data_IF_477455963598
#
_entry.id   IF_477455963598
#
_cell.length_a   1.000
_cell.length_b   1.000
_cell.length_c   1.000
_cell.angle_alpha   90.00
_cell.angle_beta   90.00
_cell.angle_gamma   90.00
#
_symmetry.space_group_name_H-M   'P 1'
#
loop_
_entity.id
_entity.type
_entity.pdbx_description
1 polymer ?
#
# COMPACT_ATOMS: atom_id res chain seq x y z
N UNK A 1 -14.12 10.46 17.96
CA UNK A 1 -14.30 9.34 17.57
C UNK A 1 -13.58 8.48 17.41
N UNK A 2 -13.57 7.03 17.86
CA UNK A 2 -12.60 6.05 17.25
C UNK A 2 -13.86 4.76 16.40
N UNK A 3 -12.99 4.59 15.06
CA UNK A 3 -13.61 3.53 14.12
C UNK A 3 -12.56 2.79 14.28
N UNK A 4 -13.49 1.07 14.16
CA UNK A 4 -12.72 0.04 14.09
C UNK A 4 -13.37 -0.50 12.82
N UNK A 5 -12.23 -0.72 11.94
CA UNK A 5 -12.51 -1.14 11.13
C UNK A 5 -11.73 -2.59 10.67
N UNK A 6 -12.56 -3.40 10.09
CA UNK A 6 -12.20 -4.74 9.64
C UNK A 6 -11.76 -4.70 8.27
N UNK A 7 -10.56 -5.36 8.27
CA UNK A 7 -9.75 -5.13 6.92
C UNK A 7 -8.90 -6.69 6.69
N UNK A 8 -9.42 -6.99 5.76
CA UNK A 8 -9.31 -8.34 4.87
C UNK A 8 -8.89 -8.75 3.39
N UNK A 9 -7.85 -9.23 3.56
CA UNK A 9 -7.28 -9.51 2.11
C UNK A 9 -8.13 -10.56 1.31
N UNK A 10 -8.45 -9.92 0.18
CA UNK A 10 -9.70 -11.23 -0.93
C UNK A 10 -8.45 -11.96 -1.69
N UNK A 11 -9.53 -13.65 -1.68
CA UNK A 11 -8.87 -14.62 -2.59
C UNK A 11 -7.50 -15.05 -2.63
N UNK A 12 -7.13 -14.75 -1.18
CA UNK A 12 -5.48 -15.48 -0.81
C UNK A 12 -5.94 -17.38 -0.84
N UNK A 13 -6.86 -17.41 -0.60
CA UNK A 13 -7.33 -18.96 -0.08
C UNK A 13 -7.37 -19.60 1.13
N UNK A 14 -7.09 -18.28 2.49
CA UNK A 14 -7.12 -18.36 4.14
C UNK A 14 -7.54 -17.14 4.70
N UNK A 15 -8.45 -17.10 5.55
CA UNK A 15 -8.34 -15.98 5.97
C UNK A 15 -7.16 -15.15 6.52
N UNK A 16 -7.17 -13.49 6.39
CA UNK A 16 -6.36 -12.79 6.51
C UNK A 16 -6.92 -11.62 6.95
N UNK A 17 -7.26 -10.88 8.05
CA UNK A 17 -7.44 -9.91 8.80
C UNK A 17 -7.59 -9.43 9.96
N UNK A 18 -7.46 -7.81 9.74
CA UNK A 18 -7.03 -7.13 11.47
C UNK A 18 -8.88 -6.20 11.57
N UNK A 19 -8.97 -6.18 12.79
CA UNK A 19 -9.46 -5.26 13.40
C UNK A 19 -9.04 -4.19 13.97
N UNK A 20 -8.80 -3.17 13.36
CA UNK A 20 -8.06 -1.80 13.52
C UNK A 20 -9.29 -0.82 14.08
N UNK A 21 -8.64 -0.03 15.21
CA UNK A 21 -8.94 0.87 15.65
C UNK A 21 -7.97 2.26 15.16
N UNK A 22 -8.74 3.20 14.62
CA UNK A 22 -7.81 4.44 14.53
C UNK A 22 -9.25 5.72 15.04
N UNK A 23 -8.27 7.06 14.79
CA UNK A 23 -9.09 8.07 14.88
C UNK A 23 -9.94 8.77 13.53
N UNK A 24 -11.36 8.80 14.08
CA UNK A 24 -12.26 9.08 12.56
C UNK A 24 -11.76 10.43 11.89
N UNK A 25 -10.93 11.28 12.05
CA UNK A 25 -10.28 12.31 11.66
C UNK A 25 -9.05 11.84 11.23
N UNK A 26 -8.66 11.04 10.87
CA UNK A 26 -7.47 10.28 10.55
C UNK A 26 -7.67 10.78 8.72
N UNK A 27 -6.56 10.68 7.94
CA UNK A 27 -6.53 10.96 6.60
C UNK A 27 -6.70 9.66 5.82
N UNK A 28 -6.98 9.32 4.71
CA UNK A 28 -6.70 8.11 3.72
C UNK A 28 -5.28 8.12 3.61
N UNK A 29 -4.64 9.09 3.87
CA UNK A 29 -2.94 8.65 3.54
C UNK A 29 -2.27 8.78 4.72
N UNK A 30 -3.00 8.94 5.85
CA UNK A 30 -2.77 8.08 7.44
C UNK A 30 -3.14 6.46 7.73
N UNK A 31 -4.38 6.08 7.37
CA UNK A 31 -4.78 5.12 7.00
C UNK A 31 -4.08 3.53 6.10
N UNK A 32 -3.55 4.59 5.02
CA UNK A 32 -2.35 3.73 4.06
C UNK A 32 -1.44 3.30 4.73
N UNK A 33 -0.82 3.92 5.45
CA UNK A 33 0.20 4.10 6.45
C UNK A 33 0.38 2.88 7.76
N UNK A 34 -1.19 3.00 8.30
CA UNK A 34 -1.76 2.16 9.32
C UNK A 34 -2.19 0.53 8.42
N UNK A 35 -2.39 0.43 6.90
CA UNK A 35 -2.80 -0.24 6.93
C UNK A 35 -1.30 -1.98 6.30
N UNK A 36 -0.14 -0.69 5.73
CA UNK A 36 1.16 -1.21 5.07
C UNK A 36 1.64 -1.66 6.63
N UNK A 37 1.41 -1.23 7.98
CA UNK A 37 2.53 -1.39 8.84
C UNK A 37 1.66 -2.60 9.83
N UNK A 38 0.09 -2.65 9.40
CA UNK A 38 -0.44 -3.63 9.83
C UNK A 38 -0.28 -4.98 9.18
N UNK A 39 -0.09 -4.85 8.56
CA UNK A 39 0.12 -6.42 7.14
C UNK A 39 1.63 -6.42 6.79
N UNK A 40 2.60 -5.94 7.60
CA UNK A 40 3.64 -5.50 7.46
C UNK A 40 4.38 -5.79 6.00
N UNK A 41 3.62 -4.71 4.99
CA UNK A 41 4.20 -4.14 3.99
C UNK A 41 5.02 -2.47 3.79
N UNK A 42 5.55 -2.70 2.72
CA UNK A 42 6.91 -1.71 2.44
C UNK A 42 6.01 -0.25 2.28
N UNK A 43 4.88 -0.33 1.70
CA UNK A 43 4.53 1.09 0.82
C UNK A 43 5.05 1.06 -0.24
N UNK A 44 6.19 0.04 -1.01
CA UNK A 44 6.75 0.43 -2.36
C UNK A 44 5.97 0.85 -2.93
N UNK A 45 4.69 -0.13 -3.70
CA UNK A 45 4.12 0.25 -4.92
C UNK A 45 3.19 1.21 -4.45
N UNK A 46 2.18 1.13 -5.66
CA UNK A 46 1.09 2.09 -5.68
C UNK A 46 -0.04 1.77 -5.13
N UNK A 47 -1.16 2.30 -4.67
CA UNK A 47 -2.23 1.75 -4.10
C UNK A 47 -3.44 2.88 -4.61
N UNK A 48 -4.77 2.57 -4.08
CA UNK A 48 -5.81 3.53 -4.39
C UNK A 48 -6.88 3.05 -3.29
N UNK A 49 -7.97 3.81 -2.83
CA UNK A 49 -9.54 3.43 -2.03
C UNK A 49 -10.32 3.69 -3.32
N UNK A 50 -11.44 2.38 -3.09
CA UNK A 50 -12.33 2.65 -3.69
C UNK A 50 -13.60 2.53 -2.51
N UNK A 51 -14.41 3.61 -2.39
CA UNK A 51 -15.82 3.71 -1.18
C UNK A 51 -16.69 3.03 -2.15
N UNK A 52 -17.32 2.01 -1.82
CA UNK A 52 -18.34 1.77 -2.28
C UNK A 52 -19.49 1.53 -1.57
N UNK A 53 -19.46 2.37 -0.29
CA UNK A 53 -20.76 2.19 0.70
C UNK A 53 -20.48 3.08 1.68
N UNK A 54 -21.34 3.86 1.66
CA UNK A 54 -21.43 5.14 2.58
C UNK A 54 -22.46 5.68 2.90
N UNK A 55 -22.61 5.87 4.61
CA UNK A 55 -24.46 6.59 4.92
C UNK A 55 -25.07 5.21 4.84
N UNK A 56 -24.66 4.05 5.31
CA UNK A 56 -25.90 2.97 4.74
C UNK A 56 -26.39 2.74 3.80
N UNK A 57 -25.75 3.62 2.61
CA UNK A 57 -26.28 2.90 0.88
C UNK A 57 -24.83 2.87 -0.01
N UNK A 58 -24.91 1.79 -1.14
CA UNK A 58 -23.97 1.84 -2.10
C UNK A 58 -23.91 2.75 -2.92
N UNK A 59 -22.82 2.69 -3.53
CA UNK A 59 -22.17 4.17 -4.25
C UNK A 59 -21.85 3.50 -5.48
N UNK A 60 -21.70 4.61 -6.52
CA UNK A 60 -20.69 4.34 -7.44
C UNK A 60 -19.14 4.66 -7.00
N UNK A 61 -18.03 3.96 -6.97
CA UNK A 61 -16.67 3.91 -6.33
C UNK A 61 -16.38 5.48 -6.45
N UNK A 62 -16.62 5.80 -5.62
CA UNK A 62 -14.96 6.98 -5.23
C UNK A 62 -14.14 6.46 -4.73
N UNK A 63 -13.25 7.22 -6.16
CA UNK A 63 -11.61 7.18 -5.96
C UNK A 63 -11.11 7.99 -4.94
N UNK A 64 -10.41 7.50 -4.19
CA UNK A 64 -9.30 7.80 -3.72
C UNK A 64 -7.80 7.76 -3.90
N UNK A 65 -6.53 8.53 -4.04
CA UNK A 65 -5.45 8.24 -4.96
C UNK A 65 -3.98 9.31 -4.17
N UNK A 66 -3.13 8.73 -4.26
CA UNK A 66 -1.91 9.80 -3.87
C UNK A 66 -2.56 10.73 -5.02
N UNK A 67 -2.22 12.19 -4.70
CA UNK A 67 -2.18 13.48 -5.45
C UNK A 67 -1.00 13.05 -6.36
N UNK A 68 -0.89 12.94 -7.55
CA UNK A 68 0.17 13.10 -8.19
C UNK A 68 1.63 14.21 -8.15
N UNK A 69 2.43 14.23 -7.63
CA UNK A 69 3.41 15.03 -7.15
C UNK A 69 3.73 16.08 -8.46
N UNK A 70 3.42 15.30 -9.65
CA UNK A 70 3.16 16.25 -11.27
C UNK A 70 2.69 17.73 -11.15
N UNK A 71 1.55 17.90 -9.87
CA UNK A 71 0.61 18.95 -9.96
C UNK A 71 1.69 20.48 -9.63
N UNK A 72 2.53 20.08 -8.68
CA UNK A 72 3.30 21.30 -8.37
C UNK A 72 4.34 21.62 -9.21
N UNK A 73 4.79 21.50 -9.98
CA UNK A 73 5.93 22.12 -11.18
C UNK A 73 4.91 22.49 -12.49
N UNK A 74 4.26 23.65 -12.27
CA UNK A 74 3.68 24.95 -13.14
C UNK A 74 5.70 25.50 -13.17
N UNK A 75 6.01 25.21 -13.53
CA UNK A 75 7.71 25.79 -13.70
C UNK A 75 7.02 26.49 -14.53
N UNK A 76 6.75 27.65 -14.05
CA UNK A 76 6.30 29.43 -14.90
C UNK A 76 7.76 29.58 -14.93
N UNK A 77 9.31 28.95 -15.17
CA UNK A 77 10.08 29.23 -15.47
C UNK A 77 10.48 30.36 -16.48
N UNK A 78 9.94 31.71 -16.33
CA UNK A 78 10.06 32.66 -17.92
C UNK A 78 11.75 32.54 -17.29
N UNK A 79 12.91 32.12 -17.04
CA UNK A 79 13.92 32.73 -17.24
C UNK A 79 15.02 32.17 -18.11
N UNK A 80 14.39 31.20 -19.05
CA UNK A 80 14.81 30.64 -20.26
C UNK A 80 15.13 31.53 -21.51
N UNK A 81 14.40 32.83 -21.64
CA UNK A 81 14.56 33.68 -22.53
C UNK A 81 16.22 34.26 -22.40
N UNK A 82 17.08 33.08 -22.83
CA UNK A 82 17.80 32.82 -23.58
C UNK A 82 18.06 33.28 -25.05
N UNK A 83 18.22 35.00 -25.09
CA UNK A 83 18.59 35.89 -26.06
C UNK A 83 19.78 35.07 -27.05
N UNK A 84 19.72 34.04 -27.57
CA UNK A 84 20.52 33.63 -28.62
C UNK A 84 20.62 34.39 -30.08
N UNK A 85 21.76 35.61 -29.82
CA UNK A 85 22.37 35.99 -30.52
C UNK A 85 22.19 35.55 -32.56
N UNK A 86 21.41 35.99 -33.23
CA UNK A 86 21.90 36.01 -34.73
C UNK A 86 23.42 34.78 -35.15
N UNK A 87 22.89 34.46 -36.13
CA UNK A 87 22.99 34.06 -37.45
C UNK A 87 22.30 32.56 -38.04
N UNK A 88 21.84 32.81 -38.98
CA UNK A 88 21.23 31.73 -40.00
C UNK A 88 19.93 31.13 -39.65
N UNK A 89 19.28 31.62 -40.51
CA UNK A 89 18.06 30.78 -40.15
C UNK A 89 17.75 29.75 -41.56
N UNK A 90 17.73 28.59 -41.01
CA UNK A 90 17.27 27.51 -41.53
C UNK A 90 15.78 27.04 -41.62
N UNK A 91 15.39 27.31 -42.54
CA UNK A 91 13.22 27.22 -42.36
C UNK A 91 13.10 25.84 -42.50
N UNK A 92 13.01 25.31 -40.85
CA UNK A 92 12.07 23.84 -40.27
C UNK A 92 10.97 24.63 -40.38
N UNK A 93 9.91 23.35 -41.61
CA UNK A 93 8.91 23.61 -41.77
C UNK A 93 7.84 23.46 -40.81
N UNK A 94 6.87 23.88 -40.75
CA UNK A 94 5.69 23.94 -40.20
C UNK A 94 4.98 22.77 -39.55
N UNK A 95 4.64 22.50 -38.22
CA UNK A 95 3.32 21.20 -37.88
C UNK A 95 4.26 19.83 -37.43
N UNK A 96 3.73 19.44 -36.50
CA UNK A 96 2.71 19.25 -35.36
C UNK A 96 3.11 19.30 -34.26
N UNK A 97 2.17 20.44 -33.38
CA UNK A 97 1.68 20.36 -32.07
C UNK A 97 1.32 18.99 -31.95
N UNK A 98 2.10 17.84 -31.27
CA UNK A 98 1.69 16.48 -30.94
C UNK A 98 0.95 17.53 -29.70
N UNK A 99 -0.54 17.11 -29.98
CA UNK A 99 -2.20 16.72 -28.93
C UNK A 99 -1.37 16.10 -27.84
N UNK A 100 -1.49 17.55 -27.11
CA UNK A 100 -1.62 17.55 -25.81
C UNK A 100 -2.91 16.79 -25.34
N UNK A 101 -2.59 15.39 -24.42
CA UNK A 101 -3.53 14.75 -24.26
C UNK A 101 -4.94 15.59 -23.72
N UNK A 102 -5.53 15.10 -24.19
CA UNK A 102 -6.74 16.71 -23.06
C UNK A 102 -7.28 15.70 -22.08
N UNK A 103 -6.32 15.96 -20.72
CA UNK A 103 -7.16 15.28 -19.75
C UNK A 103 -8.36 15.56 -19.58
N UNK A 104 -9.41 14.23 -19.19
CA UNK A 104 -10.34 14.13 -19.36
C UNK A 104 -10.69 14.81 -17.72
N UNK A 105 -11.59 15.76 -18.23
CA UNK A 105 -11.62 16.66 -16.23
C UNK A 105 -13.01 15.98 -15.64
N UNK A 106 -13.24 14.78 -15.85
CA UNK A 106 -13.98 14.05 -15.21
C UNK A 106 -13.24 12.91 -14.40
N UNK A 107 -12.23 12.90 -14.50
CA UNK A 107 -11.15 11.95 -13.76
C UNK A 107 -10.97 12.83 -12.19
N UNK A 108 -12.11 12.30 -11.53
CA UNK A 108 -12.75 13.32 -10.29
C UNK A 108 -11.56 12.53 -9.13
N UNK A 109 -10.94 11.65 -9.01
CA UNK A 109 -10.06 10.96 -7.89
C UNK A 109 -10.28 12.26 -6.76
N UNK A 110 -10.58 12.24 -5.76
CA UNK A 110 -10.09 12.24 -4.58
C UNK A 110 -8.42 12.53 -4.16
N UNK A 111 -8.14 13.14 -3.58
CA UNK A 111 -6.42 12.72 -2.94
C UNK A 111 -6.83 12.30 -1.32
N UNK A 112 -5.77 11.86 -0.80
CA UNK A 112 -5.33 10.88 -0.20
C UNK A 112 -5.22 11.96 1.86
N UNK A 113 -5.56 13.28 1.78
CA UNK A 113 -5.99 14.19 2.47
C UNK A 113 -7.34 14.47 2.96
N UNK A 114 -8.22 13.47 2.04
CA UNK A 114 -9.80 13.87 2.79
C UNK A 114 -9.71 12.66 4.23
N UNK A 115 -10.35 13.00 5.13
CA UNK A 115 -10.68 12.50 6.10
C UNK A 115 -11.73 10.97 6.19
N UNK A 116 -11.02 10.18 6.94
CA UNK A 116 -12.26 9.10 7.06
C UNK A 116 -13.49 9.70 7.45
N UNK A 117 -13.84 10.26 8.56
CA UNK A 117 -15.01 10.18 8.75
C UNK A 117 -16.13 11.33 7.69
N UNK A 118 -15.26 11.62 6.39
CA UNK A 118 -15.65 12.21 5.35
C UNK A 118 -16.95 11.29 4.33
N UNK A 119 -16.70 9.78 4.46
CA UNK A 119 -16.57 8.86 3.99
C UNK A 119 -17.48 7.80 4.93
N UNK A 120 -17.25 7.40 5.78
CA UNK A 120 -17.02 6.11 7.11
C UNK A 120 -18.03 6.98 8.14
N UNK A 121 -19.47 6.89 7.80
CA UNK A 121 -20.73 7.53 9.18
C UNK A 121 -21.75 6.65 9.25
N UNK A 122 -21.45 5.59 8.82
CA UNK A 122 -22.67 4.47 9.30
C UNK A 122 -22.08 3.33 9.50
N UNK A 123 -22.31 2.05 10.00
CA UNK A 123 -21.51 0.92 10.57
C UNK A 123 -21.96 0.09 9.50
N UNK A 124 -21.24 -0.39 8.66
CA UNK A 124 -21.60 -1.01 7.47
C UNK A 124 -20.74 -0.43 6.08
N UNK A 125 -20.72 0.42 6.31
CA UNK A 125 -19.96 1.71 5.07
C UNK A 125 -18.06 0.77 5.35
N UNK A 126 -18.25 1.06 3.71
CA UNK A 126 -17.17 0.14 3.07
C UNK A 126 -16.57 0.79 1.87
N UNK A 127 -15.05 0.17 1.97
CA UNK A 127 -14.11 0.19 0.52
C UNK A 127 -13.62 -0.92 0.69
N UNK A 128 -12.62 -0.54 -0.89
CA UNK A 128 -12.06 -1.80 -0.97
C UNK A 128 -10.46 -0.73 -1.15
N UNK A 129 -9.44 -1.11 -0.30
CA UNK A 129 -7.81 -1.00 -1.08
C UNK A 129 -7.50 -1.94 -1.49
N UNK A 130 -7.05 -0.99 -2.96
CA UNK A 130 -6.02 -1.84 -3.70
C UNK A 130 -4.76 -1.81 -4.07
N UNK A 131 -3.81 -2.89 -3.37
CA UNK A 131 -2.52 -2.50 -3.51
C UNK A 131 -1.41 -3.42 -4.77
N UNK A 132 -0.93 -2.18 -5.65
CA UNK A 132 -0.40 -2.77 -6.84
C UNK A 132 0.70 -3.45 -7.25
N UNK A 133 0.71 -4.39 -6.71
CA UNK A 133 1.51 -5.24 -6.26
C UNK A 133 1.75 -6.67 -7.26
N UNK A 134 2.57 -7.20 -7.92
CA UNK A 134 2.58 -8.69 -8.64
C UNK A 134 1.44 -9.38 -8.49
N UNK A 135 0.62 -9.44 -7.25
CA UNK A 135 -0.26 -10.20 -7.39
C UNK A 135 -1.32 -9.55 -7.21
N UNK A 136 -1.70 -7.98 -7.04
CA UNK A 136 -2.68 -7.21 -6.93
C UNK A 136 -3.49 -7.51 -6.17
N UNK A 137 -3.10 -6.74 -4.76
CA UNK A 137 -3.81 -7.50 -3.66
C UNK A 137 -5.22 -6.63 -3.17
N UNK A 138 -5.97 -7.17 -3.14
CA UNK A 138 -7.54 -6.14 -3.03
C UNK A 138 -7.98 -6.81 -1.72
N UNK A 139 -7.85 -5.39 -0.51
CA UNK A 139 -8.29 -5.89 0.53
C UNK A 139 -9.48 -4.76 0.92
N UNK A 140 -10.96 -5.71 1.10
CA UNK A 140 -11.62 -5.20 1.67
C UNK A 140 -11.54 -4.30 3.18
N UNK A 141 -12.72 -3.04 3.09
CA UNK A 141 -12.33 -2.35 4.47
C UNK A 141 -13.63 -2.31 4.84
N UNK A 142 -14.24 -2.60 6.12
CA UNK A 142 -15.59 -2.44 6.51
C UNK A 142 -15.48 -1.36 8.32
N UNK A 143 -16.21 -0.54 7.86
CA UNK A 143 -16.50 0.08 9.60
C UNK A 143 -17.72 -0.80 10.50
N UNK A 144 -16.88 -1.43 11.55
CA UNK A 144 -17.45 -2.04 12.41
C UNK A 144 -18.12 -1.43 13.34
N UNK A 145 -17.27 -1.08 13.99
CA UNK A 145 -17.50 -0.23 15.11
C UNK A 145 -17.40 1.44 15.47
N UNK A 146 -17.57 1.87 16.22
CA UNK A 146 -18.00 3.39 16.43
C UNK A 146 -17.96 3.96 17.82
N UNK A 147 -16.72 3.52 18.21
CA UNK A 147 -16.36 3.78 20.06
C UNK A 147 -15.94 5.06 20.58
N UNK A 148 -16.13 5.78 21.99
CA UNK A 148 -15.73 6.49 22.49
C UNK A 148 -14.18 6.24 22.47
N UNK A 149 -13.30 7.25 22.81
CA UNK A 149 -11.26 7.08 22.90
C UNK A 149 -11.77 6.96 24.63
N UNK A 150 -10.74 5.57 24.58
CA UNK A 150 -10.26 5.07 25.82
C UNK A 150 -9.06 5.78 26.45
N UNK A 151 -9.82 5.69 27.94
CA UNK A 151 -8.47 6.62 28.94
C UNK A 151 -7.16 6.07 28.37
N UNK A 152 -5.71 6.71 28.65
CA UNK A 152 -4.62 6.60 28.17
C UNK A 152 -4.31 4.97 27.24
N UNK A 153 -5.44 5.28 26.02
CA UNK A 153 -5.11 4.72 24.68
C UNK A 153 -4.44 5.69 23.81
N UNK A 154 -3.37 5.62 23.08
CA UNK A 154 -2.84 5.97 21.87
C UNK A 154 -3.18 5.01 21.13
N UNK A 155 -4.15 5.96 19.92
CA UNK A 155 -4.26 4.92 18.54
C UNK A 155 -3.34 5.63 17.14
N UNK A 156 -2.74 4.34 16.17
CA UNK A 156 -4.11 3.26 16.22
C UNK A 156 -3.76 2.46 17.00
N UNK A 157 -4.75 0.96 17.06
CA UNK A 157 -4.65 -0.06 17.98
C UNK A 157 -4.62 -1.27 16.49
N UNK A 158 -4.73 -2.42 17.09
CA UNK A 158 -5.29 -3.57 16.41
C UNK A 158 -5.57 -4.16 17.52
N UNK A 159 -6.69 -4.61 17.90
CA UNK A 159 -7.95 -5.14 18.58
C UNK A 159 -7.71 -6.96 18.25
N UNK A 160 -8.10 -7.63 17.17
CA UNK A 160 -8.02 -8.71 16.68
C UNK A 160 -7.87 -8.84 15.31
N UNK A 161 -7.22 -9.92 14.90
CA UNK A 161 -6.16 -10.33 13.85
C UNK A 161 -5.99 -11.65 13.76
N UNK A 162 -5.88 -12.08 12.15
CA UNK A 162 -6.13 -13.66 11.83
C UNK A 162 -5.03 -13.58 10.44
N UNK A 163 -4.25 -14.53 10.81
CA UNK A 163 -2.99 -15.08 9.62
C UNK A 163 -1.93 -13.92 9.45
N UNK A 164 -0.83 -14.35 9.04
CA UNK A 164 0.06 -13.56 8.09
C UNK A 164 -0.54 -13.13 7.05
N UNK A 165 0.14 -12.23 6.92
CA UNK A 165 -0.01 -11.14 5.61
C UNK A 165 0.66 -11.87 4.34
N UNK A 166 0.51 -12.23 3.20
CA UNK A 166 1.20 -12.38 2.07
C UNK A 166 2.56 -11.25 1.88
N UNK A 167 3.45 -12.33 1.35
CA UNK A 167 4.38 -11.69 0.94
C UNK A 167 4.52 -10.08 -0.68
N UNK A 168 4.46 -8.80 -0.38
CA UNK A 168 3.80 -8.06 -1.11
C UNK A 168 4.58 -8.31 -2.72
N UNK A 169 6.05 -8.94 -2.66
CA UNK A 169 6.56 -9.15 -4.14
C UNK A 169 6.45 -10.35 -4.49
N UNK A 170 5.86 -11.64 -3.96
CA UNK A 170 4.80 -12.81 -4.33
C UNK A 170 4.30 -12.35 -5.47
N UNK A 171 3.94 -13.25 -6.60
CA UNK A 171 3.19 -13.30 -7.06
C UNK A 171 1.75 -14.23 -6.62
N UNK A 172 0.64 -14.12 -7.11
CA UNK A 172 -0.56 -14.48 -6.38
C UNK A 172 -0.46 -16.19 -6.97
N UNK A 173 0.03 -16.49 -7.73
CA UNK A 173 0.12 -17.92 -7.74
C UNK A 173 0.98 -18.81 -7.16
N UNK A 174 2.68 -18.22 -6.66
CA UNK A 174 3.21 -18.89 -5.65
C UNK A 174 2.65 -18.11 -3.75
N UNK A 175 2.04 -17.26 -3.80
CA UNK A 175 1.43 -16.53 -2.92
C UNK A 175 -0.03 -17.59 -2.55
N UNK A 176 -0.91 -18.30 -3.32
CA UNK A 176 -1.76 -19.34 -3.32
C UNK A 176 -1.25 -20.82 -3.34
N UNK A 177 0.10 -21.28 -4.09
CA UNK A 177 0.86 -22.46 -3.25
C UNK A 177 1.22 -22.54 -2.18
N UNK A 178 1.96 -21.17 -1.29
CA UNK A 178 2.38 -21.40 -0.38
C UNK A 178 1.88 -21.04 0.82
N UNK A 179 0.08 -20.73 0.42
CA UNK A 179 -0.81 -20.00 1.60
C UNK A 179 -0.99 -20.96 3.13
N UNK A 180 -0.29 -22.26 3.08
CA UNK A 180 -0.64 -22.94 4.16
C UNK A 180 0.52 -22.46 5.03
N UNK A 181 1.54 -21.85 4.56
CA UNK A 181 2.57 -20.86 5.33
C UNK A 181 2.41 -19.57 6.50
N UNK A 182 1.19 -19.11 5.57
CA UNK A 182 -0.20 -17.82 6.26
C UNK A 182 -0.22 -18.07 7.31
N UNK A 183 -0.85 -19.90 7.92
CA UNK A 183 -1.75 -19.91 8.74
C UNK A 183 -0.74 -19.51 10.16
N UNK A 184 -1.66 -19.20 11.43
CA UNK A 184 -0.52 -19.00 12.64
C UNK A 184 -1.84 -19.41 12.97
N UNK A 185 -1.18 -19.32 14.43
CA UNK A 185 -1.69 -20.29 15.29
C UNK A 185 -1.66 -19.65 17.02
N UNK A 186 -0.31 -18.74 16.86
CA UNK A 186 -0.48 -17.63 17.92
C UNK A 186 -0.94 -16.10 17.30
N UNK A 187 -2.44 -16.15 17.17
CA UNK A 187 -2.84 -14.96 17.14
C UNK A 187 -2.44 -13.58 18.13
N UNK A 188 -1.85 -13.89 19.16
CA UNK A 188 -1.62 -13.21 20.32
C UNK A 188 -0.82 -12.14 20.25
N UNK A 189 0.71 -12.96 19.63
CA UNK A 189 1.77 -12.46 18.95
C UNK A 189 1.59 -11.78 18.01
N UNK A 190 0.88 -12.13 17.05
CA UNK A 190 0.43 -11.43 15.53
C UNK A 190 0.10 -9.39 16.16
N UNK A 191 -0.93 -10.04 17.19
CA UNK A 191 -1.27 -8.70 17.78
C UNK A 191 -0.45 -7.63 18.43
N UNK A 192 0.31 -8.61 18.83
CA UNK A 192 1.51 -7.44 19.50
C UNK A 192 2.52 -7.00 18.93
N UNK A 193 2.68 -7.86 17.82
CA UNK A 193 3.25 -7.43 17.19
C UNK A 193 3.29 -6.19 16.00
N UNK A 194 2.15 -6.47 15.33
CA UNK A 194 0.64 -5.44 14.70
C UNK A 194 1.08 -4.08 16.01
N UNK A 195 0.49 -4.13 16.73
CA UNK A 195 0.84 -3.07 17.63
C UNK A 195 1.89 -2.10 18.32
N UNK A 196 2.93 -3.06 17.96
CA UNK A 196 3.91 -2.74 18.21
C UNK A 196 4.76 -2.10 16.88
N UNK A 197 4.20 -2.37 15.65
CA UNK A 197 4.77 -1.68 14.19
C UNK A 197 3.70 -0.74 14.17
N UNK A 198 2.57 -0.45 14.38
CA UNK A 198 1.62 0.85 14.54
C UNK A 198 1.76 2.04 15.38
N UNK A 199 2.50 1.70 16.32
CA UNK A 199 3.22 2.48 17.69
C UNK A 199 4.50 3.39 17.07
N UNK A 200 5.22 2.81 15.74
CA UNK A 200 6.71 3.54 15.68
C UNK A 200 5.99 4.31 14.64
N UNK A 201 4.73 4.25 13.97
CA UNK A 201 4.28 5.63 12.90
C UNK A 201 4.46 6.58 13.51
N UNK A 202 4.51 8.11 12.94
CA UNK A 202 4.74 9.33 13.31
C UNK A 202 6.54 9.06 13.89
N UNK A 203 7.35 8.49 14.11
CA UNK A 203 8.43 8.40 14.77
C UNK A 203 10.05 8.72 13.71
N UNK A 204 9.84 9.90 12.86
CA UNK A 204 10.67 10.07 11.83
C UNK A 204 12.47 9.77 11.81
N UNK A 205 12.56 9.16 13.29
CA UNK A 205 13.91 8.74 13.15
C UNK A 205 14.14 7.26 13.54
N UNK A 206 13.15 6.45 12.79
CA UNK A 206 13.19 4.57 13.07
C UNK A 206 13.72 4.48 11.35
N UNK A 207 12.90 5.23 10.14
CA UNK A 207 13.09 4.82 9.17
C UNK A 207 14.76 5.17 8.64
N UNK A 208 15.47 5.46 9.12
CA UNK A 208 16.99 5.26 8.90
C UNK A 208 17.31 4.04 8.97
N UNK A 209 16.95 3.56 10.17
CA UNK A 209 18.06 2.35 11.01
C UNK A 209 17.58 1.00 11.08
N UNK A 210 16.12 0.49 11.06
CA UNK A 210 15.52 -0.77 11.69
C UNK A 210 14.87 -1.45 10.03
N UNK A 211 14.70 -1.12 9.24
CA UNK A 211 13.88 -1.53 8.50
C UNK A 211 14.94 -2.98 7.58
N UNK A 212 16.26 -3.18 7.67
CA UNK A 212 16.49 -4.14 7.46
C UNK A 212 16.32 -5.46 8.11
N UNK A 213 15.83 -5.10 9.78
CA UNK A 213 16.11 -6.18 10.49
C UNK A 213 14.23 -6.50 10.60
N UNK A 214 13.25 -6.37 10.69
CA UNK A 214 11.79 -6.36 10.53
C UNK A 214 11.40 -7.71 9.92
N UNK A 215 12.18 -7.74 8.53
CA UNK A 215 12.24 -8.73 7.38
C UNK A 215 12.93 -10.09 7.41
N UNK A 216 13.73 -9.95 8.62
CA UNK A 216 14.56 -10.76 9.04
C UNK A 216 14.12 -11.65 9.83
N UNK A 217 13.49 -11.77 10.83
CA UNK A 217 12.97 -12.74 12.01
C UNK A 217 11.89 -13.22 11.62
N UNK A 218 11.46 -13.00 10.28
CA UNK A 218 9.99 -13.80 10.04
C UNK A 218 10.21 -14.42 8.86
N UNK A 219 11.60 -13.81 7.80
CA UNK A 219 11.93 -14.54 6.69
C UNK A 219 12.19 -16.44 7.17
N UNK A 220 11.22 -17.06 6.66
CA UNK A 220 12.24 -18.63 6.29
C UNK A 220 12.80 -18.46 5.62
N UNK A 221 13.81 -19.33 6.32
CA UNK A 221 15.68 -18.84 5.64
C UNK A 221 15.06 -20.11 4.16
N UNK A 222 14.76 -19.03 3.24
CA UNK A 222 15.22 -19.49 2.16
C UNK A 222 16.80 -19.27 1.15
N UNK A 223 17.40 -19.68 2.00
CA UNK A 223 19.05 -20.13 1.70
C UNK A 223 18.54 -21.04 0.13
N UNK A 224 18.47 -20.32 -0.62
CA UNK A 224 18.63 -20.78 -2.63
C UNK A 224 20.47 -20.68 -2.56
N UNK A 225 20.81 -21.49 -1.83
CA UNK A 225 22.59 -21.77 -2.47
C UNK A 225 23.14 -23.18 -1.83
N UNK A 226 22.33 -23.98 -1.21
CA UNK A 226 22.28 -24.93 -1.51
C UNK A 226 22.21 -26.27 -2.66
N UNK A 227 22.81 -25.49 -3.87
CA UNK A 227 22.88 -26.51 -5.32
C UNK A 227 24.00 -27.50 -4.60
N UNK A 228 24.30 -28.92 -4.51
CA UNK A 228 25.47 -29.50 -4.61
C UNK A 228 26.29 -29.72 -5.63
N UNK A 229 27.38 -29.69 -5.89
CA UNK A 229 27.95 -29.37 -7.22
C UNK A 229 27.65 -30.43 -8.25
N UNK A 230 26.96 -30.41 -9.50
CA UNK A 230 26.75 -31.23 -10.48
C UNK A 230 28.25 -32.71 -10.71
N UNK A 231 28.99 -33.97 -10.02
CA UNK A 231 29.97 -34.58 -10.28
C UNK A 231 29.54 -34.57 -12.19
N UNK A 232 29.55 -33.80 -13.39
CA UNK A 232 29.26 -34.89 -14.25
C UNK A 232 31.17 -35.16 -14.57
N UNK A 233 31.76 -36.57 -14.73
CA UNK A 233 33.03 -37.05 -14.94
C UNK A 233 33.39 -36.35 -16.29
N UNK A 234 34.20 -35.57 -16.79
CA UNK A 234 35.29 -36.05 -18.08
C UNK A 234 36.62 -35.45 -18.22
N UNK A 235 37.21 -36.79 -17.68
CA UNK A 235 38.61 -36.64 -18.23
C UNK A 235 38.85 -37.42 -19.34
N UNK A 236 39.58 -36.87 -20.71
CA UNK A 236 39.88 -37.64 -21.65
C UNK A 236 41.43 -38.94 -21.67
N UNK A 237 41.07 -39.78 -22.66
CA UNK A 237 41.95 -40.78 -22.36
C UNK A 237 43.47 -40.42 -22.70
N UNK A 238 44.29 -40.91 -21.72
CA UNK A 238 45.68 -41.08 -21.97
C UNK A 238 46.33 -42.04 -23.08
N UNK A 239 46.85 -41.47 -23.70
CA UNK A 239 47.72 -41.76 -24.67
C UNK A 239 48.93 -41.10 -24.42
#
# INVERSE_FOLDING_TARGET
MIYEFRVAVRDIGVPIWRDIQVNSDETFYDFNSIIQAAFSWSGFFEHRFEITRSGGSDLLPIIIEETPLDTLEDYTDESDFREYSNEEREDVDEIEENEYDYYDENDSAENEDQQLLKYFTDIDDAATYIYFTDAVLEVDIQLTEMVAPQEDCSYPICVAAENASPDEMEDRPTILQNRDKLKLTDTQDLIRLINFALSQLGDSDIFDTEYEDFGSEYAIDTNWDDVPPDETEDSPPNF
#
